data_IF_348684047607
#
_entry.id   IF_348684047607
#
_cell.length_a   1.000
_cell.length_b   1.000
_cell.length_c   1.000
_cell.angle_alpha   90.00
_cell.angle_beta   90.00
_cell.angle_gamma   90.00
#
_symmetry.space_group_name_H-M   'P 1'
#
loop_
_entity.id
_entity.type
_entity.pdbx_description
1 polymer ?
#
# COMPACT_ATOMS: atom_id res chain seq x y z
N UNK A 1 13.31 -1.48 -7.18
CA UNK A 1 11.86 -0.92 -6.56
C UNK A 1 11.23 -2.03 -6.33
N UNK A 2 10.50 -2.61 -5.34
CA UNK A 2 9.58 -3.27 -5.20
C UNK A 2 8.42 -3.11 -4.90
N UNK A 3 6.98 -3.24 -5.37
CA UNK A 3 5.88 -2.62 -4.85
C UNK A 3 4.49 -3.57 -4.39
N UNK A 4 3.70 -2.98 -3.73
CA UNK A 4 2.65 -3.87 -2.59
C UNK A 4 1.40 -3.36 -3.15
N UNK A 5 0.91 -3.72 -4.04
CA UNK A 5 -0.30 -3.14 -4.05
C UNK A 5 -1.83 -3.79 -3.50
N UNK A 6 -2.13 -3.13 -2.61
CA UNK A 6 -3.44 -3.61 -1.95
C UNK A 6 -4.76 -3.28 -2.74
N UNK A 7 -5.55 -3.90 -2.90
CA UNK A 7 -6.89 -3.55 -3.26
C UNK A 7 -7.84 -3.72 -2.44
N UNK A 8 -8.71 -2.81 -1.79
CA UNK A 8 -9.74 -2.72 -0.68
C UNK A 8 -10.70 -2.51 -1.61
N UNK A 9 -12.30 -3.26 -0.53
CA UNK A 9 -13.51 -2.97 -1.14
C UNK A 9 -14.13 -2.28 0.07
N UNK A 10 -14.50 -0.92 0.42
CA UNK A 10 -14.89 -0.25 1.27
C UNK A 10 -16.21 -0.79 1.37
N UNK A 11 -16.73 -0.35 2.65
CA UNK A 11 -18.84 -0.22 3.04
C UNK A 11 -18.89 0.56 2.35
N UNK A 12 -20.23 0.56 2.21
CA UNK A 12 -20.92 1.83 1.38
C UNK A 12 -21.00 3.00 1.73
N UNK A 13 -20.98 4.15 1.14
CA UNK A 13 -20.22 5.77 1.30
C UNK A 13 -18.97 5.55 2.25
N UNK A 14 -18.12 4.82 2.68
CA UNK A 14 -17.01 4.46 3.11
C UNK A 14 -15.16 4.23 2.76
N UNK A 15 -15.42 4.86 1.19
CA UNK A 15 -14.36 4.99 0.84
C UNK A 15 -13.14 5.84 0.99
N UNK A 16 -13.78 6.81 1.02
CA UNK A 16 -13.10 8.35 1.83
C UNK A 16 -12.63 8.29 3.60
N UNK A 17 -13.72 7.70 4.06
CA UNK A 17 -13.04 7.26 5.37
C UNK A 17 -12.04 5.91 5.14
N UNK A 18 -12.09 5.38 4.47
CA UNK A 18 -10.94 4.25 4.56
C UNK A 18 -9.29 4.99 4.09
N UNK A 19 -9.74 5.96 2.83
CA UNK A 19 -8.50 6.60 1.91
C UNK A 19 -7.92 6.75 3.40
N UNK A 20 -8.55 8.24 4.18
CA UNK A 20 -8.49 9.17 4.99
C UNK A 20 -7.77 8.49 6.30
N UNK A 21 -8.08 7.49 6.59
CA UNK A 21 -7.94 6.82 7.67
C UNK A 21 -6.32 5.69 7.26
N UNK A 22 -6.25 5.67 5.80
CA UNK A 22 -4.74 5.17 5.68
C UNK A 22 -4.17 6.10 5.86
N UNK A 23 -4.24 7.14 5.37
CA UNK A 23 -3.17 8.39 5.34
C UNK A 23 -2.82 8.47 6.36
N UNK A 24 -3.91 8.58 7.80
CA UNK A 24 -3.47 9.19 9.01
C UNK A 24 -2.97 8.28 9.75
N UNK A 25 -3.26 7.10 9.52
CA UNK A 25 -2.94 5.46 10.70
C UNK A 25 -2.15 5.11 10.37
N UNK A 26 -2.09 4.99 8.95
CA UNK A 26 -1.59 3.53 8.26
C UNK A 26 0.00 3.85 7.86
N UNK A 27 0.42 5.31 7.72
CA UNK A 27 1.39 6.29 6.54
C UNK A 27 2.45 6.21 7.75
N UNK A 28 2.26 6.94 8.61
CA UNK A 28 2.80 6.80 10.09
C UNK A 28 3.87 5.76 10.55
N UNK A 29 2.91 4.53 10.36
CA UNK A 29 3.45 3.16 10.86
C UNK A 29 4.46 3.01 9.27
N UNK A 30 4.08 3.20 8.37
CA UNK A 30 5.02 3.04 7.35
C UNK A 30 6.56 3.51 6.90
N UNK A 31 6.39 4.72 7.16
CA UNK A 31 7.48 5.66 7.14
C UNK A 31 8.51 5.72 7.89
N UNK A 32 7.93 4.44 8.82
CA UNK A 32 8.87 3.48 10.32
C UNK A 32 9.56 2.45 9.51
N UNK A 33 9.31 1.97 8.39
CA UNK A 33 10.09 1.11 8.15
C UNK A 33 11.13 1.14 6.87
N UNK A 34 11.88 -0.23 7.79
CA UNK A 34 13.67 -0.06 6.69
C UNK A 34 12.76 -0.21 5.41
N UNK A 35 13.51 0.25 4.32
CA UNK A 35 13.27 0.05 2.78
C UNK A 35 11.87 0.87 2.15
N UNK A 36 11.55 1.73 3.08
CA UNK A 36 9.66 2.23 2.79
C UNK A 36 10.43 3.53 1.62
N UNK A 37 9.75 3.74 0.91
CA UNK A 37 9.92 4.65 -0.63
C UNK A 37 8.91 5.34 -0.90
N UNK A 38 7.56 4.75 -0.61
CA UNK A 38 6.53 5.61 -1.14
C UNK A 38 5.33 5.09 -1.07
N UNK A 39 4.18 5.74 -0.64
CA UNK A 39 2.97 4.87 -1.26
C UNK A 39 1.70 6.15 -1.36
N UNK A 40 0.58 5.61 -2.34
CA UNK A 40 0.15 6.06 -3.35
C UNK A 40 -1.24 5.66 -3.00
N UNK A 41 -2.26 6.08 -2.41
CA UNK A 41 -3.76 5.40 -2.32
C UNK A 41 -4.34 6.68 -3.60
N UNK A 42 -5.12 5.26 -4.24
CA UNK A 42 -6.12 5.73 -5.07
C UNK A 42 -7.27 5.87 -4.73
N UNK A 43 -8.70 6.20 -4.91
CA UNK A 43 -9.84 6.19 -4.89
C UNK A 43 -10.53 6.15 -6.21
N UNK A 44 -11.45 5.08 -6.10
CA UNK A 44 -12.41 5.21 -7.44
C UNK A 44 -13.07 6.10 -7.66
N UNK A 45 -13.50 6.85 -8.44
CA UNK A 45 -14.77 7.65 -8.80
C UNK A 45 -15.97 7.20 -8.24
N UNK A 46 -16.47 5.66 -9.14
CA UNK A 46 -17.30 5.65 -9.27
C UNK A 46 -17.77 4.13 -9.19
N UNK A 47 -16.65 3.66 -7.92
CA UNK A 47 -17.02 2.33 -7.12
C UNK A 47 -16.47 2.39 -5.44
N UNK A 48 -16.58 1.33 -4.91
CA UNK A 48 -15.98 1.38 -3.76
C UNK A 48 -14.98 1.00 -3.46
N UNK A 49 -14.11 0.93 -4.54
CA UNK A 49 -12.53 0.40 -4.83
C UNK A 49 -11.57 1.54 -4.07
N UNK A 50 -10.69 0.90 -3.55
CA UNK A 50 -9.64 1.99 -3.14
C UNK A 50 -8.21 1.21 -2.84
N UNK A 51 -7.39 1.65 -4.03
CA UNK A 51 -6.03 1.02 -3.84
C UNK A 51 -5.21 1.43 -2.88
N UNK A 52 -3.98 0.40 -2.57
CA UNK A 52 -2.81 1.40 -1.79
C UNK A 52 -1.96 0.85 -2.39
N UNK A 53 -0.88 1.55 -2.79
CA UNK A 53 0.60 0.84 -3.42
C UNK A 53 1.48 1.34 -2.58
N UNK A 54 2.31 0.45 -2.16
CA UNK A 54 3.27 0.77 -1.37
C UNK A 54 4.78 0.56 -2.27
N UNK A 55 5.58 1.45 -1.88
CA UNK A 55 6.94 0.87 -2.87
C UNK A 55 7.96 1.13 -1.55
N UNK A 56 9.15 0.22 -1.68
CA UNK A 56 9.98 -0.45 -0.87
C UNK A 56 11.12 -1.09 -2.08
N UNK A 57 12.53 -0.82 -0.98
CA UNK A 57 13.58 -0.44 -1.93
C UNK A 57 13.90 -1.94 -2.46
N UNK A 58 13.50 -2.66 -1.93
CA UNK A 58 13.55 -4.67 -2.53
C UNK A 58 12.25 -5.09 -1.53
N UNK A 59 12.60 -6.43 -2.49
CA UNK A 59 11.66 -7.19 -1.68
C UNK A 59 11.49 -7.72 -0.29
N UNK A 60 12.72 -7.91 0.16
CA UNK A 60 12.59 -8.33 1.47
C UNK A 60 12.37 -7.40 2.39
N UNK A 61 12.49 -6.24 2.37
CA UNK A 61 11.79 -5.14 2.98
C UNK A 61 10.24 -5.53 3.00
N UNK A 62 10.11 -5.04 2.51
CA UNK A 62 8.61 -5.60 1.58
C UNK A 62 7.36 -6.57 2.58
N UNK A 63 8.76 -7.66 2.25
CA UNK A 63 8.46 -9.20 3.12
C UNK A 63 8.33 -8.68 4.73
N UNK A 64 9.63 -8.32 5.53
CA UNK A 64 9.27 -7.86 6.61
C UNK A 64 8.37 -7.53 7.37
N UNK A 65 7.65 -6.07 6.17
CA UNK A 65 6.51 -5.42 6.71
C UNK A 65 5.37 -6.35 6.51
N UNK A 66 5.06 -6.84 5.73
CA UNK A 66 4.09 -8.07 5.47
C UNK A 66 4.25 -8.82 6.81
N UNK A 67 4.43 -9.41 7.50
CA UNK A 67 5.26 -10.64 8.37
C UNK A 67 5.22 -10.18 9.89
N UNK A 68 5.65 -8.20 9.88
CA UNK A 68 5.50 -7.90 11.19
C UNK A 68 4.67 -6.70 11.73
N UNK A 69 4.08 -5.90 10.69
CA UNK A 69 3.20 -4.81 10.79
C UNK A 69 2.02 -5.10 10.06
N UNK A 70 1.74 -5.74 8.64
CA UNK A 70 0.59 -5.43 7.79
C UNK A 70 -0.69 -5.86 8.69
N UNK A 71 -0.36 -6.46 9.67
CA UNK A 71 -1.46 -7.01 10.46
C UNK A 71 -2.26 -6.14 11.51
N UNK A 72 -1.18 -5.56 11.66
CA UNK A 72 -1.72 -4.31 12.27
C UNK A 72 -2.64 -3.07 11.52
N UNK A 73 -1.91 -2.91 10.64
CA UNK A 73 -2.33 -1.96 9.79
C UNK A 73 -3.94 -2.02 9.22
N UNK A 74 -4.19 -3.71 9.06
CA UNK A 74 -5.70 -4.67 8.52
C UNK A 74 -6.31 -4.19 9.35
N UNK A 75 -5.88 -4.07 10.91
CA UNK A 75 -6.94 -4.09 11.55
C UNK A 75 -7.52 -2.97 12.46
N UNK A 76 -6.68 -1.66 11.43
CA UNK A 76 -6.96 -0.36 12.01
C UNK A 76 -8.33 -0.12 10.84
N UNK A 77 -7.95 -0.77 9.39
CA UNK A 77 -9.12 -0.51 8.36
C UNK A 77 -10.24 -1.42 8.57
N UNK A 78 -9.81 -2.93 8.95
CA UNK A 78 -11.01 -3.63 9.05
C UNK A 78 -12.72 -3.53 8.98
N UNK A 79 -12.81 -2.80 10.15
CA UNK A 79 -14.16 -2.01 10.50
C UNK A 79 -15.06 -1.47 9.24
N UNK A 80 -13.75 -1.28 7.86
CA UNK A 80 -14.20 -0.37 6.51
C UNK A 80 -14.66 -0.84 5.59
N UNK A 81 -13.98 -2.62 5.79
CA UNK A 81 -13.67 -3.23 4.16
C UNK A 81 -14.83 -3.69 4.00
N UNK A 82 -15.13 -4.00 3.35
CA UNK A 82 -16.47 -4.95 2.59
C UNK A 82 -16.30 -6.62 2.50
N UNK A 83 -15.10 -6.39 2.04
CA UNK A 83 -14.24 -8.10 2.07
C UNK A 83 -12.99 -8.07 1.99
N UNK A 84 -12.36 -9.01 2.72
CA UNK A 84 -10.98 -9.10 2.61
C UNK A 84 -9.86 -8.59 1.32
N UNK A 85 -8.80 -7.50 2.04
CA UNK A 85 -8.01 -7.03 0.79
C UNK A 85 -7.28 -8.13 -0.26
N UNK A 86 -7.21 -7.46 -1.46
CA UNK A 86 -6.40 -8.25 -2.47
C UNK A 86 -5.08 -8.04 -2.61
N UNK A 87 -3.95 -8.46 -2.18
CA UNK A 87 -2.92 -8.34 -2.32
C UNK A 87 -1.68 -8.77 -3.73
N UNK A 88 -1.10 -7.70 -4.49
CA UNK A 88 0.01 -8.30 -5.31
C UNK A 88 0.93 -7.38 -5.13
N UNK A 89 1.77 -8.05 -5.62
CA UNK A 89 3.47 -7.32 -5.94
C UNK A 89 4.02 -7.87 -7.05
N UNK A 90 4.62 -6.45 -7.32
CA UNK A 90 5.20 -6.27 -8.70
C UNK A 90 6.81 -5.56 -8.56
N UNK A 91 7.77 -5.93 -9.23
CA UNK A 91 8.87 -5.62 -9.80
C UNK A 91 8.56 -4.01 -10.14
N UNK A 92 9.05 -3.16 -9.52
CA UNK A 92 9.13 -1.31 -10.81
C UNK A 92 9.74 -1.61 -11.87
N UNK A 93 9.38 -1.90 -12.96
CA UNK A 93 10.16 -1.94 -14.24
C UNK A 93 11.02 -0.39 -14.14
N UNK A 94 9.81 1.05 -14.13
CA UNK A 94 10.37 2.24 -14.73
C UNK A 94 9.59 3.31 -13.60
N UNK A 95 10.52 4.16 -13.27
CA UNK A 95 9.91 5.11 -12.36
C UNK A 95 9.88 7.01 -13.14
N UNK A 96 9.62 7.53 -13.32
CA UNK A 96 9.76 9.10 -13.55
C UNK A 96 10.31 9.95 -12.23
N UNK A 97 9.26 9.30 -11.42
CA UNK A 97 9.13 10.15 -10.37
C UNK A 97 10.39 9.53 -9.11
N UNK A 98 10.80 8.19 -9.15
CA UNK A 98 11.94 7.39 -8.40
C UNK A 98 12.90 7.06 -8.98
N UNK A 99 14.40 6.72 -8.50
CA UNK A 99 15.39 5.78 -9.25
C UNK A 99 14.96 4.56 -8.47
N UNK A 100 15.25 3.65 -9.86
CA UNK A 100 14.68 1.86 -9.81
C UNK A 100 16.13 1.51 -9.71
N UNK A 101 16.23 1.06 -8.43
CA UNK A 101 17.87 0.57 -8.03
C UNK A 101 17.49 -1.02 -8.98
N UNK A 102 18.26 -1.45 -9.04
CA UNK A 102 18.83 -3.00 -8.90
C UNK A 102 18.27 -3.21 -10.47
N UNK A 103 17.98 -2.22 -11.27
CA UNK A 103 17.16 -2.42 -12.70
C UNK A 103 17.57 -1.67 -13.84
N UNK A 104 18.18 -0.85 -13.42
CA UNK A 104 18.98 0.32 -14.51
C UNK A 104 19.34 0.05 -15.24
N UNK A 105 20.31 -0.91 -14.87
CA UNK A 105 21.18 -1.69 -16.19
C UNK A 105 20.26 -1.63 -17.90
N UNK A 106 19.02 -1.62 -17.68
CA UNK A 106 18.21 -1.59 -18.94
C UNK A 106 18.81 -0.45 -19.57
#
# INVERSE_FOLDING_TARGET
MFTRVVEMTSKSGKAQDLANTINEKAVPILRKQRGFVDEIVLVSSGDPRVLALSFWDNKGDADEYQREQYQKIHDIVRHLLETEPEIRTFDVHTSTAHKVTGKQAA
#
